data_IF_650253482492
#
_entry.id   IF_650253482492
#
_cell.length_a   1.000
_cell.length_b   1.000
_cell.length_c   1.000
_cell.angle_alpha   90.00
_cell.angle_beta   90.00
_cell.angle_gamma   90.00
#
_symmetry.space_group_name_H-M   'P 1'
#
loop_
_entity.id
_entity.type
_entity.pdbx_description
1 polymer ?
#
# COMPACT_ATOMS: atom_id res chain seq x y z
N UNK A 1 -8.93 22.62 0.94
CA UNK A 1 -9.38 23.32 -0.50
C UNK A 1 -9.44 22.87 -1.82
N UNK A 2 -9.92 21.96 -1.96
CA UNK A 2 -9.25 21.53 -3.78
C UNK A 2 -10.64 20.03 -3.37
N UNK A 3 -11.98 19.98 -3.41
CA UNK A 3 -13.01 18.94 -2.59
C UNK A 3 -13.67 19.53 -4.48
N UNK A 4 -14.18 18.22 -5.20
CA UNK A 4 -14.22 18.00 -6.27
C UNK A 4 -13.05 17.83 -7.82
N UNK A 5 -12.50 16.39 -7.90
CA UNK A 5 -12.20 15.64 -8.90
C UNK A 5 -13.14 14.92 -8.32
N UNK A 6 -14.47 14.42 -8.88
CA UNK A 6 -15.32 13.20 -9.94
C UNK A 6 -13.70 12.92 -10.43
N UNK A 7 -13.88 11.77 -10.72
CA UNK A 7 -12.78 11.19 -11.63
C UNK A 7 -13.06 11.68 -13.07
N UNK A 8 -12.69 13.09 -12.96
CA UNK A 8 -12.66 13.68 -14.77
C UNK A 8 -11.84 12.85 -15.71
N UNK A 9 -12.72 12.39 -16.44
CA UNK A 9 -12.26 11.42 -17.31
C UNK A 9 -11.77 12.29 -18.89
N UNK A 10 -11.53 13.29 -18.24
CA UNK A 10 -10.25 14.03 -19.39
C UNK A 10 -10.16 13.09 -19.86
N UNK A 11 -9.71 12.81 -21.27
CA UNK A 11 -8.46 12.41 -22.04
C UNK A 11 -7.17 13.18 -21.45
N UNK A 12 -6.11 12.74 -21.03
CA UNK A 12 -5.13 13.08 -20.00
C UNK A 12 -4.24 13.40 -21.93
N UNK A 13 -3.96 14.43 -21.92
CA UNK A 13 -3.32 14.91 -23.23
C UNK A 13 -2.01 13.96 -23.64
N UNK A 14 -2.39 12.61 -24.89
CA UNK A 14 -1.13 11.86 -24.91
C UNK A 14 -0.48 12.49 -25.87
N UNK A 15 1.00 12.66 -25.53
CA UNK A 15 1.87 12.71 -26.83
C UNK A 15 2.62 11.62 -27.29
N UNK A 16 3.03 11.72 -28.61
CA UNK A 16 3.72 10.18 -28.94
C UNK A 16 5.50 10.91 -28.86
N UNK A 17 5.61 9.57 -28.38
CA UNK A 17 7.38 9.00 -28.58
C UNK A 17 7.86 7.88 -28.86
N UNK A 18 8.69 8.28 -29.59
CA UNK A 18 9.47 6.82 -30.38
C UNK A 18 11.17 6.71 -29.72
N UNK A 19 10.92 5.61 -29.49
CA UNK A 19 12.36 5.26 -28.60
C UNK A 19 12.68 3.65 -29.86
N UNK A 20 14.19 3.74 -29.73
CA UNK A 20 14.86 2.64 -30.36
C UNK A 20 15.18 1.85 -28.62
N UNK A 21 14.37 0.19 -28.63
CA UNK A 21 14.80 -1.14 -28.19
C UNK A 21 15.73 -2.07 -28.61
N UNK A 22 16.20 -2.91 -27.73
CA UNK A 22 16.78 -4.03 -28.26
C UNK A 22 15.82 -5.46 -29.00
N UNK A 23 15.84 -5.59 -30.13
CA UNK A 23 14.93 -6.99 -30.45
C UNK A 23 14.77 -8.02 -29.48
N UNK A 24 15.59 -8.20 -28.53
CA UNK A 24 15.02 -9.53 -27.53
C UNK A 24 14.11 -8.57 -26.43
N UNK A 25 14.57 -7.54 -26.15
CA UNK A 25 13.29 -6.71 -25.22
C UNK A 25 11.95 -6.46 -25.85
N UNK A 26 11.80 -6.21 -26.79
CA UNK A 26 10.25 -6.01 -27.56
C UNK A 26 9.79 -7.34 -28.11
N UNK A 27 10.27 -8.58 -28.34
CA UNK A 27 9.26 -9.70 -28.41
C UNK A 27 9.53 -10.37 -26.90
N UNK A 28 9.85 -9.94 -25.91
CA UNK A 28 9.58 -10.94 -24.56
C UNK A 28 8.28 -9.65 -24.33
N UNK A 29 8.41 -8.52 -24.75
CA UNK A 29 7.13 -7.63 -23.69
C UNK A 29 5.76 -8.30 -25.12
N UNK A 30 6.34 -8.01 -26.33
CA UNK A 30 5.09 -8.57 -26.78
C UNK A 30 4.71 -9.86 -26.34
N UNK A 31 5.58 -11.09 -26.22
CA UNK A 31 5.03 -12.00 -25.92
C UNK A 31 3.99 -12.06 -24.43
N UNK A 32 4.64 -11.12 -23.40
CA UNK A 32 3.77 -11.10 -22.08
C UNK A 32 2.24 -10.28 -22.55
N UNK A 33 2.17 -9.52 -23.81
CA UNK A 33 1.52 -8.23 -23.67
C UNK A 33 0.30 -9.42 -24.31
N UNK A 34 0.79 -10.49 -25.69
CA UNK A 34 -0.16 -11.40 -26.07
C UNK A 34 -0.69 -12.05 -24.80
N UNK A 35 0.09 -12.70 -23.93
CA UNK A 35 -0.10 -13.82 -22.73
C UNK A 35 -1.17 -12.94 -21.95
N UNK A 36 -1.34 -11.87 -21.73
CA UNK A 36 -2.06 -11.07 -20.97
C UNK A 36 -3.76 -10.31 -21.58
N UNK A 37 -3.66 -10.79 -22.93
CA UNK A 37 -4.55 -10.64 -23.84
C UNK A 37 -4.96 -8.78 -24.24
N UNK A 38 -3.58 -8.49 -24.02
CA UNK A 38 -3.51 -6.75 -24.45
C UNK A 38 -2.52 -6.29 -25.55
N UNK A 39 -2.83 -5.00 -25.93
CA UNK A 39 -2.07 -4.63 -26.52
C UNK A 39 -0.14 -4.31 -26.12
N UNK A 40 0.87 -4.32 -26.93
CA UNK A 40 2.06 -4.09 -26.41
C UNK A 40 1.80 -2.31 -25.71
N UNK A 41 1.26 -1.31 -26.55
CA UNK A 41 1.12 0.04 -26.48
C UNK A 41 0.60 0.02 -25.18
N UNK A 42 -0.39 -0.80 -24.39
CA UNK A 42 -0.80 -0.79 -23.53
C UNK A 42 -0.29 -1.37 -22.59
N UNK A 43 0.58 -2.04 -22.63
CA UNK A 43 1.69 -3.00 -21.33
C UNK A 43 2.42 -2.11 -21.28
N UNK A 44 3.28 -1.32 -22.54
CA UNK A 44 4.07 -0.30 -22.20
C UNK A 44 3.81 0.73 -21.53
N UNK A 45 2.18 1.51 -21.48
CA UNK A 45 1.99 2.71 -20.69
C UNK A 45 1.75 2.15 -19.57
N UNK A 46 1.69 0.69 -19.11
CA UNK A 46 1.37 0.40 -17.83
C UNK A 46 2.41 0.23 -16.87
N UNK A 47 3.91 -0.06 -17.55
CA UNK A 47 5.17 0.03 -16.83
C UNK A 47 5.12 1.05 -16.61
N UNK A 48 5.58 1.88 -17.88
CA UNK A 48 5.98 3.25 -17.40
C UNK A 48 5.28 4.17 -16.65
N UNK A 49 3.81 4.17 -16.11
CA UNK A 49 3.18 4.42 -15.54
C UNK A 49 3.50 4.29 -13.93
N UNK A 50 3.71 2.39 -13.68
CA UNK A 50 4.43 2.33 -12.59
C UNK A 50 5.67 2.71 -12.11
N UNK A 51 6.64 3.05 -12.93
CA UNK A 51 7.64 3.15 -12.82
C UNK A 51 8.22 4.87 -12.50
N UNK A 52 7.27 5.54 -13.20
CA UNK A 52 6.89 7.24 -13.18
C UNK A 52 6.52 7.33 -11.50
N UNK A 53 5.05 6.49 -10.68
CA UNK A 53 4.42 6.34 -9.95
C UNK A 53 5.44 5.83 -8.54
N UNK A 54 5.92 5.04 -8.63
CA UNK A 54 6.47 4.48 -7.73
C UNK A 54 8.17 4.00 -7.44
N UNK A 55 8.32 2.91 -8.78
CA UNK A 55 9.80 1.51 -9.02
C UNK A 55 10.79 3.06 -8.59
N UNK A 56 10.50 4.25 -9.58
CA UNK A 56 12.09 5.11 -9.31
C UNK A 56 12.35 5.36 -7.80
N UNK A 57 11.46 5.54 -6.71
CA UNK A 57 11.39 5.66 -5.37
C UNK A 57 11.55 4.34 -4.81
N UNK A 58 11.56 3.49 -5.05
CA UNK A 58 11.34 2.15 -4.34
C UNK A 58 13.10 1.65 -3.68
N UNK A 59 13.79 1.61 -4.67
CA UNK A 59 15.36 1.74 -4.45
C UNK A 59 15.68 3.01 -3.49
N UNK A 60 15.04 4.29 -3.40
CA UNK A 60 15.71 4.83 -2.53
C UNK A 60 15.28 5.20 -1.45
N UNK A 61 13.95 4.58 -0.98
CA UNK A 61 13.60 4.17 0.21
C UNK A 61 14.00 2.66 0.67
N UNK A 62 14.79 2.46 -0.01
CA UNK A 62 15.59 0.84 0.63
C UNK A 62 14.36 -0.01 0.84
N UNK A 63 13.53 -0.27 -0.46
CA UNK A 63 12.36 -1.96 -0.34
C UNK A 63 13.38 -2.55 -1.01
N UNK A 64 12.74 -4.03 -0.73
CA UNK A 64 13.42 -5.06 -1.64
C UNK A 64 11.89 -6.09 -1.69
N UNK A 65 11.92 -6.16 -2.83
CA UNK A 65 10.98 -7.36 -3.06
C UNK A 65 10.62 -8.60 -2.62
N UNK A 66 10.13 -8.85 -0.96
CA UNK A 66 9.60 -10.19 -0.79
C UNK A 66 8.55 -10.72 -1.09
N UNK A 67 8.68 -12.26 -1.55
CA UNK A 67 7.61 -13.24 -1.61
C UNK A 67 6.71 -13.31 -0.34
N UNK A 68 5.18 -13.35 -0.60
CA UNK A 68 4.20 -13.36 0.32
C UNK A 68 3.63 -13.86 1.09
N UNK A 69 4.65 -15.29 0.33
CA UNK A 69 4.48 -16.41 1.59
C UNK A 69 5.53 -16.51 2.60
N UNK A 70 6.44 -15.89 2.42
CA UNK A 70 7.79 -15.27 3.05
C UNK A 70 6.88 -14.50 4.18
N UNK A 71 6.58 -13.69 3.93
CA UNK A 71 6.21 -12.48 4.12
C UNK A 71 4.72 -12.75 5.48
N UNK A 72 4.20 -13.84 4.47
CA UNK A 72 2.50 -13.90 5.68
C UNK A 72 2.97 -14.76 6.56
N UNK A 73 4.45 -15.48 6.41
CA UNK A 73 4.34 -16.98 7.59
C UNK A 73 5.89 -16.14 8.55
N UNK A 74 6.53 -15.11 8.49
CA UNK A 74 7.73 -14.78 8.90
C UNK A 74 6.63 -13.98 10.52
N UNK A 75 5.79 -13.61 10.48
CA UNK A 75 5.01 -13.29 11.68
C UNK A 75 4.38 -14.34 12.44
N UNK A 76 3.55 -15.62 11.66
CA UNK A 76 3.43 -16.10 12.42
C UNK A 76 4.83 -17.31 13.28
N UNK A 77 6.02 -17.33 12.33
CA UNK A 77 6.81 -18.04 12.76
C UNK A 77 7.81 -17.12 14.23
N UNK A 78 7.93 -16.33 14.08
CA UNK A 78 8.15 -15.30 15.24
C UNK A 78 7.26 -15.30 17.21
N UNK A 79 5.80 -15.33 16.48
CA UNK A 79 5.21 -15.68 17.24
C UNK A 79 5.10 -17.32 18.05
N UNK A 80 5.48 -18.20 16.98
CA UNK A 80 5.91 -19.67 17.45
C UNK A 80 7.35 -19.66 18.07
N UNK A 81 7.86 -19.30 18.04
CA UNK A 81 9.60 -19.40 18.44
C UNK A 81 9.39 -18.63 19.65
N UNK A 82 8.92 -17.61 19.72
CA UNK A 82 8.73 -17.22 21.26
C UNK A 82 7.71 -18.11 22.04
N UNK A 83 6.85 -18.46 21.53
CA UNK A 83 6.09 -20.07 22.38
C UNK A 83 6.99 -20.94 23.28
N UNK A 84 7.96 -21.33 21.54
CA UNK A 84 9.09 -22.80 22.15
C UNK A 84 10.24 -22.20 22.42
N UNK A 85 10.43 -21.00 23.37
CA UNK A 85 11.39 -20.10 23.39
C UNK A 85 11.12 -20.01 25.43
N UNK A 86 9.83 -19.85 25.93
CA UNK A 86 9.69 -19.90 27.25
C UNK A 86 8.61 -18.32 27.68
N UNK A 87 8.55 -17.75 26.04
CA UNK A 87 7.45 -16.81 26.46
C UNK A 87 6.28 -17.15 26.90
N UNK A 88 6.41 -16.88 28.20
CA UNK A 88 4.43 -16.91 29.15
C UNK A 88 3.38 -16.38 28.55
N UNK A 89 3.69 -14.67 28.18
CA UNK A 89 2.51 -14.22 27.87
C UNK A 89 2.58 -13.96 26.38
N UNK A 90 2.19 -14.98 25.25
CA UNK A 90 2.15 -14.66 23.53
C UNK A 90 1.41 -13.38 23.68
N UNK A 91 0.17 -13.09 24.22
CA UNK A 91 -0.86 -12.34 23.66
C UNK A 91 -0.03 -10.90 24.19
N UNK A 92 0.61 -10.52 25.14
CA UNK A 92 1.42 -9.69 25.34
C UNK A 92 2.90 -9.43 24.66
N UNK A 93 3.47 -10.33 23.83
CA UNK A 93 4.35 -10.39 23.47
C UNK A 93 3.83 -10.00 21.77
N UNK A 94 2.78 -10.89 21.40
CA UNK A 94 2.20 -10.25 19.93
C UNK A 94 1.57 -8.74 20.12
N UNK A 95 1.05 -8.47 21.14
CA UNK A 95 0.84 -7.06 20.90
C UNK A 95 1.90 -5.89 20.74
N UNK A 96 3.09 -6.49 21.74
CA UNK A 96 4.20 -5.91 21.23
C UNK A 96 5.13 -5.55 20.63
N UNK A 97 4.81 -6.69 19.68
CA UNK A 97 5.42 -6.66 18.29
C UNK A 97 4.82 -5.93 17.38
N UNK A 98 3.33 -6.04 17.33
CA UNK A 98 2.52 -5.42 16.58
C UNK A 98 2.61 -4.25 16.41
N UNK A 99 2.98 -3.24 17.63
CA UNK A 99 2.72 -1.86 17.97
C UNK A 99 4.19 -1.60 18.00
N UNK A 100 5.07 -2.22 18.02
CA UNK A 100 6.33 -1.82 18.08
C UNK A 100 6.67 -1.37 16.50
N UNK A 101 6.46 -3.01 15.60
CA UNK A 101 6.78 -2.74 14.14
C UNK A 101 5.41 -1.13 13.44
N UNK A 102 4.56 -1.38 14.00
CA UNK A 102 3.58 -0.65 13.39
C UNK A 102 4.02 0.79 13.33
N UNK A 103 5.10 1.07 14.89
CA UNK A 103 5.33 2.46 14.96
C UNK A 103 6.83 2.44 13.85
N UNK A 104 7.22 1.55 13.55
CA UNK A 104 8.74 1.67 13.02
C UNK A 104 8.27 1.84 11.44
N UNK A 105 7.57 1.29 10.81
CA UNK A 105 6.89 1.57 9.56
C UNK A 105 6.35 2.97 9.63
N UNK A 106 5.64 3.37 10.82
CA UNK A 106 4.95 4.90 11.00
C UNK A 106 5.88 5.90 10.34
N UNK A 107 7.16 5.59 11.47
CA UNK A 107 8.42 6.25 11.13
C UNK A 107 9.35 6.35 9.75
N UNK A 108 9.37 5.03 9.68
CA UNK A 108 9.34 4.99 7.62
C UNK A 108 8.68 5.67 6.99
N UNK A 109 7.61 5.41 6.83
CA UNK A 109 6.16 6.61 5.90
C UNK A 109 6.71 7.83 6.21
N UNK A 110 7.02 7.84 6.90
CA UNK A 110 7.35 10.27 7.21
C UNK A 110 8.60 10.38 6.12
N UNK A 111 9.39 10.07 6.46
CA UNK A 111 10.57 10.12 5.26
C UNK A 111 10.45 9.65 4.00
N UNK A 112 9.98 8.73 4.02
CA UNK A 112 9.22 8.17 2.50
C UNK A 112 8.32 9.22 1.50
N UNK A 113 7.76 9.56 2.13
CA UNK A 113 6.35 10.43 1.65
C UNK A 113 7.22 11.63 1.84
N UNK A 114 7.84 12.40 2.38
CA UNK A 114 8.69 13.81 2.40
C UNK A 114 9.18 13.75 1.24
N UNK A 115 10.28 12.19 0.66
CA UNK A 115 10.46 12.00 -0.26
C UNK A 115 9.77 12.17 -1.43
N UNK A 116 8.73 11.65 -1.66
CA UNK A 116 8.07 11.12 -2.95
C UNK A 116 7.29 12.64 -3.25
N UNK A 117 6.71 13.07 -2.25
CA UNK A 117 5.36 13.96 -2.02
C UNK A 117 6.06 15.58 -1.81
N UNK A 118 7.34 15.46 -0.88
CA UNK A 118 7.77 16.88 -0.94
C UNK A 118 6.65 17.29 0.21
N UNK A 119 6.28 16.77 0.86
CA UNK A 119 4.83 16.98 2.22
C UNK A 119 4.48 15.88 2.84
N UNK A 120 4.03 16.21 3.81
CA UNK A 120 4.11 15.63 4.88
C UNK A 120 2.34 15.90 5.68
N UNK A 121 1.13 14.94 4.96
CA UNK A 121 0.64 15.43 5.66
C UNK A 121 -1.04 13.97 5.59
N UNK A 122 -2.10 13.84 5.78
CA UNK A 122 -2.79 12.94 6.04
C UNK A 122 -3.53 12.30 4.27
N UNK A 123 -3.51 13.36 3.95
CA UNK A 123 -3.75 13.16 2.07
C UNK A 123 -2.73 12.94 1.44
N UNK A 124 -1.26 13.20 1.89
CA UNK A 124 0.24 13.00 0.86
C UNK A 124 0.19 11.01 1.42
N UNK A 125 0.10 10.83 2.99
CA UNK A 125 0.56 9.34 3.05
C UNK A 125 -0.49 9.01 2.55
N UNK A 126 -1.67 8.80 2.73
CA UNK A 126 -2.84 8.12 1.75
C UNK A 126 -2.31 7.98 0.78
N UNK A 127 -2.32 8.98 -0.11
CA UNK A 127 -2.04 8.82 -1.75
C UNK A 127 -1.01 7.80 -1.75
N UNK A 128 -0.09 8.40 -0.83
CA UNK A 128 1.41 6.83 -1.09
C UNK A 128 1.31 5.46 -0.51
N UNK A 129 0.41 5.06 0.17
CA UNK A 129 0.01 4.16 0.62
C UNK A 129 -1.13 3.32 -0.55
N UNK A 130 -2.07 4.06 -0.94
CA UNK A 130 -2.57 3.90 -1.78
C UNK A 130 -1.57 3.60 -3.28
N UNK A 131 -0.91 4.18 -3.94
CA UNK A 131 0.00 3.97 -4.95
C UNK A 131 1.17 2.95 -4.38
N UNK A 132 1.62 2.90 -2.83
CA UNK A 132 2.16 0.93 -2.92
C UNK A 132 1.17 0.17 -3.10
N UNK A 133 0.18 -0.01 -2.48
CA UNK A 133 -0.98 -1.00 -2.47
C UNK A 133 -1.12 -1.55 -4.17
N UNK A 134 -1.59 -0.25 -4.93
CA UNK A 134 -1.51 -0.91 -6.41
C UNK A 134 -0.42 -1.28 -7.10
N UNK A 135 0.59 -0.93 -6.45
CA UNK A 135 2.17 -1.88 -7.13
C UNK A 135 2.41 -2.94 -6.79
N UNK A 136 2.04 -3.27 -5.42
CA UNK A 136 2.36 -4.55 -5.08
C UNK A 136 1.04 -5.68 -4.75
N UNK A 137 -0.25 -5.27 -5.61
CA UNK A 137 -1.22 -6.19 -6.10
C UNK A 137 -1.99 -6.48 -4.77
N UNK A 138 -1.97 -5.49 -3.80
CA UNK A 138 -3.05 -5.62 -2.70
C UNK A 138 -4.18 -4.75 -3.68
N UNK A 139 -5.29 -5.60 -3.18
CA UNK A 139 -6.53 -5.79 -3.33
C UNK A 139 -7.25 -4.25 -2.65
N UNK A 140 -7.61 -3.21 -2.76
CA UNK A 140 -7.89 -1.95 -2.32
C UNK A 140 -9.15 -1.47 -2.63
N UNK A 141 -10.03 -0.75 -1.49
CA UNK A 141 -11.47 -0.21 -2.38
C UNK A 141 -11.94 1.27 -1.01
N UNK A 142 -11.93 2.49 -1.71
CA UNK A 142 -11.96 3.69 -0.82
C UNK A 142 -13.27 4.21 -1.54
N UNK A 143 -14.26 4.45 -0.38
CA UNK A 143 -15.79 5.47 -1.02
C UNK A 143 -16.14 6.22 0.40
N UNK A 144 -16.88 7.20 0.23
CA UNK A 144 -17.42 7.91 0.64
C UNK A 144 -18.72 7.93 0.74
N UNK A 145 -19.32 7.38 2.19
CA UNK A 145 -20.19 7.43 2.45
C UNK A 145 -21.38 8.66 2.54
N UNK A 146 -22.75 8.80 2.34
CA UNK A 146 -23.39 9.90 2.32
C UNK A 146 -23.68 10.70 3.33
N UNK A 147 -22.97 10.29 4.20
CA UNK A 147 -23.00 11.07 5.59
C UNK A 147 -21.50 11.89 5.60
N UNK A 148 -20.48 11.38 4.56
CA UNK A 148 -19.21 11.75 4.70
C UNK A 148 -18.44 11.08 5.50
N UNK A 149 -18.71 10.07 5.96
CA UNK A 149 -17.54 8.56 6.59
C UNK A 149 -16.72 8.08 4.93
N UNK A 150 -15.38 8.24 5.32
CA UNK A 150 -14.29 7.76 4.77
C UNK A 150 -14.53 6.32 5.46
N UNK A 151 -14.55 5.12 4.02
CA UNK A 151 -14.43 3.87 4.10
C UNK A 151 -13.35 3.05 3.27
N UNK A 152 -12.50 3.10 3.98
CA UNK A 152 -11.35 2.41 3.05
C UNK A 152 -11.52 0.43 3.62
N UNK A 153 -10.98 0.08 2.13
CA UNK A 153 -11.40 -1.77 2.41
C UNK A 153 -9.86 -2.22 2.22
N UNK A 154 -9.04 -3.00 2.87
CA UNK A 154 -7.76 -3.48 2.16
C UNK A 154 -7.61 -5.34 2.58
N UNK A 155 -7.53 -5.76 1.62
CA UNK A 155 -7.28 -7.28 1.25
C UNK A 155 -6.27 -7.82 0.93
N UNK A 156 -5.55 -7.76 1.64
CA UNK A 156 -4.18 -8.14 1.70
C UNK A 156 -3.67 -9.99 2.28
N UNK A 157 -4.74 -10.00 2.45
CA UNK A 157 -4.14 -11.94 1.98
C UNK A 157 -2.94 -12.44 3.46
N UNK A 158 -2.70 -11.87 4.10
CA UNK A 158 -1.33 -12.08 4.97
C UNK A 158 -1.68 -12.86 6.16
N UNK A 159 -2.66 -12.91 6.94
CA UNK A 159 -3.12 -13.28 7.81
C UNK A 159 -3.21 -12.28 9.25
N UNK A 160 -3.33 -13.07 10.35
CA UNK A 160 -4.28 -11.98 11.67
C UNK A 160 -3.20 -11.23 11.78
N UNK A 161 -2.17 -11.55 12.15
CA UNK A 161 -1.06 -10.94 12.64
C UNK A 161 -0.91 -9.49 11.93
N UNK A 162 -0.68 -9.87 10.37
CA UNK A 162 -0.89 -8.61 10.02
C UNK A 162 -1.84 -7.80 9.78
N UNK A 163 -2.77 -8.34 10.02
CA UNK A 163 -4.31 -7.78 10.20
C UNK A 163 -4.59 -6.87 11.50
N UNK A 164 -4.21 -7.39 12.24
CA UNK A 164 -3.81 -6.22 13.82
C UNK A 164 -2.27 -5.14 13.33
N UNK A 165 -1.34 -5.54 12.57
CA UNK A 165 -0.60 -4.81 12.21
C UNK A 165 -0.99 -3.81 11.37
N UNK A 166 -1.94 -3.60 10.29
CA UNK A 166 -2.74 -2.84 9.57
C UNK A 166 -3.67 -1.90 10.52
N UNK A 167 -4.16 -2.58 11.19
CA UNK A 167 -5.30 -1.92 12.40
C UNK A 167 -4.25 -0.79 12.83
N UNK A 168 -3.62 -1.19 13.79
CA UNK A 168 -2.77 -0.23 14.60
C UNK A 168 -2.03 0.52 13.74
N UNK A 169 -1.45 0.22 12.98
CA UNK A 169 -0.66 0.72 11.52
C UNK A 169 -1.89 2.16 11.40
N UNK A 170 -2.85 1.53 10.76
CA UNK A 170 -3.39 3.03 10.34
C UNK A 170 -4.01 3.98 11.34
N UNK A 171 -4.44 3.39 12.92
CA UNK A 171 -4.83 3.90 14.04
C UNK A 171 -3.74 4.83 13.96
N UNK A 172 -2.28 4.77 14.02
CA UNK A 172 -1.36 5.69 14.40
C UNK A 172 -1.21 6.97 12.88
N UNK A 173 -1.88 6.76 11.76
CA UNK A 173 -2.12 7.49 10.77
C UNK A 173 -3.11 8.66 11.19
N UNK A 174 -4.54 7.66 11.63
CA UNK A 174 -5.33 8.78 11.12
C UNK A 174 -5.47 9.68 12.58
N UNK A 175 -4.78 9.47 13.93
CA UNK A 175 -4.95 9.99 14.32
C UNK A 175 -3.98 11.16 14.73
N UNK A 176 -2.44 10.78 14.88
CA UNK A 176 -1.37 11.57 14.68
C UNK A 176 -1.42 12.72 13.64
N UNK A 177 -1.58 12.52 12.23
CA UNK A 177 -2.21 13.00 11.22
C UNK A 177 -3.14 13.85 11.36
N UNK A 178 -4.57 12.93 11.40
CA UNK A 178 -5.74 13.19 10.80
C UNK A 178 -6.69 13.93 11.88
N UNK A 179 -5.70 14.03 13.59
CA UNK A 179 -6.29 14.03 14.88
C UNK A 179 -7.65 13.50 14.97
N UNK A 180 -8.36 12.45 14.25
CA UNK A 180 -9.42 11.90 14.20
C UNK A 180 -9.29 10.38 14.72
N UNK A 181 -10.69 9.91 15.23
CA UNK A 181 -10.39 8.38 16.10
C UNK A 181 -11.41 7.45 14.57
N UNK A 182 -10.46 6.46 14.77
CA UNK A 182 -11.26 5.54 13.58
C UNK A 182 -11.32 4.23 13.84
N UNK A 183 -12.83 3.69 13.22
CA UNK A 183 -13.10 2.67 13.43
C UNK A 183 -12.59 1.66 12.92
N UNK A 184 -11.73 0.58 12.98
CA UNK A 184 -11.11 -0.54 12.50
C UNK A 184 -11.65 -1.78 12.99
N UNK A 185 -12.45 -2.89 11.97
CA UNK A 185 -12.81 -3.86 12.44
C UNK A 185 -11.98 -5.15 11.02
N UNK A 186 -11.38 -6.14 11.14
CA UNK A 186 -10.58 -6.97 10.80
C UNK A 186 -11.29 -8.72 10.83
N UNK A 187 -10.73 -9.33 9.61
CA UNK A 187 -10.48 -10.78 9.34
C UNK A 187 -9.40 -10.78 9.48
N UNK A 188 -8.60 -12.06 9.24
CA UNK A 188 -7.33 -12.43 8.64
C UNK A 188 -6.78 -11.85 7.40
N UNK A 189 -8.06 -11.22 6.71
CA UNK A 189 -7.22 -11.60 5.40
C UNK A 189 -7.62 -10.15 4.73
N UNK A 190 -8.51 -9.52 5.94
CA UNK A 190 -8.93 -7.87 5.10
C UNK A 190 -9.11 -6.99 6.69
N UNK A 191 -9.01 -5.77 6.40
CA UNK A 191 -8.99 -4.81 7.63
C UNK A 191 -10.01 -3.65 6.94
N UNK A 192 -10.61 -3.41 7.52
CA UNK A 192 -11.78 -1.91 6.79
C UNK A 192 -11.62 -0.62 8.07
N UNK A 193 -11.06 0.04 7.34
CA UNK A 193 -11.21 1.50 8.14
C UNK A 193 -12.39 2.37 8.26
N UNK A 194 -12.83 2.61 9.31
CA UNK A 194 -14.04 3.70 9.32
C UNK A 194 -13.89 4.97 9.61
N UNK A 195 -13.44 6.50 9.18
CA UNK A 195 -13.46 7.51 9.56
C UNK A 195 -13.82 8.37 8.97
N UNK A 196 -14.54 9.47 10.08
CA UNK A 196 -14.81 11.03 9.50
C UNK A 196 -13.17 11.87 9.30
N UNK A 197 -13.16 12.50 8.06
CA UNK A 197 -11.45 13.09 8.31
C UNK A 197 -12.43 14.28 7.82
N UNK A 198 -11.91 15.75 8.60
CA UNK A 198 -11.99 17.04 8.79
C UNK A 198 -11.56 17.74 7.76
N UNK A 199 -12.16 17.91 6.27
CA UNK A 199 -11.94 18.86 4.94
C UNK A 199 -11.36 19.88 5.71
#
# INVERSE_FOLDING_TARGET
MKINESFDNKPSKTRSITFRLESSVIEELQFEADYRETSLNVLINQILRRYSNWERYENKIGMIPIPKIILSSVMDQVIKSGSENGIEDIAKFKESLVKELSLIAFNFLKDSVLLIKKNYSLYTVLEVLEQYMKVIGINSDHRIEEDGKHVYVIQHKLGEIWSLFIKEFLILIFENLGKVKVDISSTPNTTVAKVFINT
#
